data_IF_719639311866
#
_entry.id   IF_719639311866
#
_cell.length_a   1.000
_cell.length_b   1.000
_cell.length_c   1.000
_cell.angle_alpha   90.00
_cell.angle_beta   90.00
_cell.angle_gamma   90.00
#
_symmetry.space_group_name_H-M   'P 1'
#
loop_
_entity.id
_entity.type
_entity.pdbx_description
1 polymer ?
#
# COMPACT_ATOMS: atom_id res chain seq x y z
N UNK A 1 -5.01 10.74 -1.73
CA UNK A 1 -4.25 9.58 -2.02
C UNK A 1 -4.70 8.83 -2.89
N UNK A 2 -4.52 8.74 -4.63
CA UNK A 2 -4.76 7.58 -5.45
C UNK A 2 -3.88 6.66 -5.77
N UNK A 3 -4.42 5.02 -5.70
CA UNK A 3 -3.71 4.04 -6.11
C UNK A 3 -4.14 3.30 -6.78
N UNK A 4 -3.26 2.42 -7.39
CA UNK A 4 -3.42 1.59 -8.47
C UNK A 4 -3.11 0.41 -8.31
N UNK A 5 -3.70 -0.85 -9.08
CA UNK A 5 -3.33 -2.22 -8.80
C UNK A 5 -1.89 -2.44 -9.51
N UNK A 6 -0.79 -2.80 -8.94
CA UNK A 6 0.58 -2.75 -9.14
C UNK A 6 1.02 -2.10 -8.38
N UNK A 7 0.51 -1.14 -7.68
CA UNK A 7 1.20 0.21 -7.10
C UNK A 7 1.84 -0.60 -5.55
N UNK A 8 3.02 -0.17 -5.14
CA UNK A 8 3.37 -0.52 -4.21
C UNK A 8 3.22 0.61 -2.76
N UNK A 9 2.10 0.06 -1.84
CA UNK A 9 1.51 0.79 -0.58
C UNK A 9 2.73 0.69 0.48
N UNK A 10 3.09 1.99 0.60
CA UNK A 10 4.08 1.76 2.07
C UNK A 10 3.60 2.34 3.11
N UNK A 11 3.18 2.22 4.16
CA UNK A 11 2.54 2.65 5.48
C UNK A 11 3.78 2.52 6.68
N UNK A 12 4.35 3.97 6.28
CA UNK A 12 5.51 4.32 8.04
C UNK A 12 4.76 4.06 9.18
N UNK A 13 5.35 3.14 10.13
CA UNK A 13 5.35 3.04 11.36
C UNK A 13 5.12 4.42 12.40
N UNK A 14 4.16 5.41 12.69
CA UNK A 14 4.34 6.67 13.12
C UNK A 14 5.00 6.36 14.58
N UNK A 15 6.05 5.55 14.82
CA UNK A 15 6.76 4.79 16.20
C UNK A 15 8.07 4.34 16.01
N UNK A 16 8.84 4.89 16.45
CA UNK A 16 10.37 3.97 16.01
C UNK A 16 10.22 2.51 16.51
N UNK A 17 10.72 1.29 15.54
CA UNK A 17 10.70 0.11 15.67
C UNK A 17 8.95 -0.69 15.84
N UNK A 18 8.64 -0.08 15.24
CA UNK A 18 7.58 -0.33 13.84
C UNK A 18 7.80 -0.95 12.54
N UNK A 19 7.95 -1.93 11.97
CA UNK A 19 8.07 -2.38 10.84
C UNK A 19 7.76 -1.50 9.86
N UNK A 20 8.11 -1.20 8.98
CA UNK A 20 7.71 -0.89 7.76
C UNK A 20 6.82 -1.79 7.05
N UNK A 21 5.45 -1.03 6.87
CA UNK A 21 4.61 -2.36 6.15
C UNK A 21 4.78 -1.93 4.93
N UNK A 22 5.31 -2.54 3.92
CA UNK A 22 5.54 -2.81 2.12
C UNK A 22 4.57 -3.66 1.55
N UNK A 23 3.63 -3.58 1.26
CA UNK A 23 2.58 -4.52 0.06
C UNK A 23 2.48 -3.84 -1.17
N UNK A 24 2.66 -4.66 -2.28
CA UNK A 24 1.81 -4.46 -3.38
C UNK A 24 -0.10 -4.12 -2.90
N UNK A 25 -0.10 -3.39 -4.11
CA UNK A 25 -1.89 -3.08 -4.16
C UNK A 25 -1.75 -4.48 -5.25
N UNK A 26 -3.07 -5.16 -4.97
CA UNK A 26 -3.59 -6.06 -5.66
C UNK A 26 -4.54 -5.91 -6.25
N UNK A 27 -5.84 -5.03 -4.98
CA UNK A 27 -6.73 -4.71 -5.58
C UNK A 27 -7.53 -3.22 -4.72
N UNK A 28 -8.14 -1.93 -5.68
CA UNK A 28 -8.65 -1.20 -4.92
C UNK A 28 -10.10 -1.15 -4.46
N UNK A 29 -10.36 -0.95 -3.51
CA UNK A 29 -12.20 -1.19 -3.24
C UNK A 29 -12.64 0.46 -3.12
N UNK A 30 -12.03 1.44 -3.11
CA UNK A 30 -12.24 2.71 -2.52
C UNK A 30 -12.76 3.59 -3.92
N UNK A 31 -13.57 4.74 -4.05
CA UNK A 31 -13.86 4.85 -5.61
C UNK A 31 -12.97 5.97 -6.08
N UNK A 32 -12.66 6.11 -7.19
CA UNK A 32 -11.72 6.57 -7.81
C UNK A 32 -9.88 6.95 -6.88
N UNK A 33 -9.88 5.10 -6.98
CA UNK A 33 -8.46 4.63 -6.60
C UNK A 33 -8.31 5.04 -5.28
N UNK A 34 -9.33 5.74 -4.12
CA UNK A 34 -9.14 5.52 -2.76
C UNK A 34 -8.98 4.49 -1.74
N UNK A 35 -8.75 4.54 -0.59
CA UNK A 35 -8.60 3.57 0.29
C UNK A 35 -10.22 3.10 0.46
N UNK A 36 -10.40 1.92 0.82
CA UNK A 36 -9.67 0.45 1.43
C UNK A 36 -8.86 0.04 0.17
N UNK A 37 -7.87 -0.33 0.53
CA UNK A 37 -6.50 -1.17 -0.75
C UNK A 37 -6.46 -2.54 -0.13
N UNK A 38 -6.58 -3.71 -0.75
CA UNK A 38 -6.17 -4.82 -0.92
C UNK A 38 -4.69 -5.16 -1.02
N UNK A 39 -3.54 -4.94 -0.29
CA UNK A 39 -2.00 -5.78 -0.47
C UNK A 39 -1.37 -7.24 -0.35
N UNK A 40 -0.64 -7.66 -0.59
CA UNK A 40 0.13 -8.85 -0.84
C UNK A 40 1.61 -8.34 -0.41
N UNK A 41 1.82 -9.11 0.49
CA UNK A 41 2.84 -8.92 1.17
C UNK A 41 3.37 -10.30 0.47
N UNK A 42 5.19 -10.30 1.08
CA UNK A 42 5.75 -10.81 0.40
C UNK A 42 5.79 -12.34 0.89
N UNK A 43 5.33 -12.66 2.01
CA UNK A 43 4.85 -13.82 2.54
C UNK A 43 3.57 -14.89 1.47
N UNK A 44 2.69 -13.80 0.80
CA UNK A 44 1.85 -14.08 -0.06
C UNK A 44 0.55 -13.91 0.75
N UNK A 45 0.77 -13.09 2.00
CA UNK A 45 -0.25 -13.04 2.68
C UNK A 45 -1.13 -11.59 1.76
N UNK A 46 -2.73 -11.83 1.80
CA UNK A 46 -3.41 -10.67 1.57
C UNK A 46 -3.77 -10.07 2.35
N UNK A 47 -3.72 -8.74 2.57
CA UNK A 47 -4.40 -7.68 3.93
C UNK A 47 -5.32 -6.77 3.28
N UNK A 48 -7.10 -6.45 3.82
CA UNK A 48 -7.03 -4.93 3.75
C UNK A 48 -6.60 -4.02 4.75
N UNK A 49 -5.79 -3.12 3.87
CA UNK A 49 -5.66 -2.02 4.50
C UNK A 49 -5.87 -0.33 4.40
N UNK A 50 -6.07 -0.05 5.55
CA UNK A 50 -6.87 1.56 5.52
C UNK A 50 -5.37 2.42 5.87
N UNK A 51 -4.97 2.91 4.62
CA UNK A 51 -3.70 3.49 4.77
C UNK A 51 -4.39 5.50 5.51
N UNK A 52 -3.42 5.76 6.82
CA UNK A 52 -3.64 7.16 7.48
C UNK A 52 -2.63 8.13 6.57
N UNK A 53 -2.40 9.09 7.00
CA UNK A 53 -1.99 10.62 6.25
C UNK A 53 -0.76 10.33 6.30
N UNK A 54 0.19 9.47 6.69
CA UNK A 54 1.30 8.92 6.26
C UNK A 54 2.01 7.85 5.63
N UNK A 55 0.91 7.25 5.16
CA UNK A 55 0.96 6.18 3.93
C UNK A 55 1.53 6.74 2.60
N UNK A 56 2.23 6.34 1.62
CA UNK A 56 3.04 6.77 0.50
C UNK A 56 2.56 5.47 -0.39
N UNK A 57 2.13 5.88 -1.33
CA UNK A 57 2.17 4.73 -2.32
C UNK A 57 3.07 5.58 -3.38
N UNK A 58 3.84 4.03 -4.08
CA UNK A 58 4.68 3.72 -4.55
C UNK A 58 4.25 3.36 -5.96
N UNK A 59 4.83 4.29 -6.95
CA UNK A 59 4.51 3.38 -8.29
C UNK A 59 5.50 2.04 -8.46
N UNK A 60 4.81 1.12 -9.23
CA UNK A 60 5.98 -0.20 -9.80
C UNK A 60 7.18 0.48 -10.88
N UNK A 61 8.04 0.27 -10.04
CA UNK A 61 9.48 0.97 -10.28
C UNK A 61 9.29 1.37 -12.04
N UNK A 62 9.47 2.33 -12.14
CA UNK A 62 9.79 2.65 -14.06
C UNK A 62 11.43 2.50 -13.82
N UNK A 63 11.61 1.22 -14.04
CA UNK A 63 12.95 1.05 -14.37
C UNK A 63 13.10 1.70 -15.84
N UNK A 64 13.41 3.20 -16.12
CA UNK A 64 14.42 3.86 -16.65
C UNK A 64 15.63 2.96 -16.91
#
# INVERSE_FOLDING_TARGET
>A
MQANVGDTLLVHGHVVGQKDRKGQIVEVRGPGGSPPFVVRYDDGHEQLVYPGPDAVVMPPGDGS
#
